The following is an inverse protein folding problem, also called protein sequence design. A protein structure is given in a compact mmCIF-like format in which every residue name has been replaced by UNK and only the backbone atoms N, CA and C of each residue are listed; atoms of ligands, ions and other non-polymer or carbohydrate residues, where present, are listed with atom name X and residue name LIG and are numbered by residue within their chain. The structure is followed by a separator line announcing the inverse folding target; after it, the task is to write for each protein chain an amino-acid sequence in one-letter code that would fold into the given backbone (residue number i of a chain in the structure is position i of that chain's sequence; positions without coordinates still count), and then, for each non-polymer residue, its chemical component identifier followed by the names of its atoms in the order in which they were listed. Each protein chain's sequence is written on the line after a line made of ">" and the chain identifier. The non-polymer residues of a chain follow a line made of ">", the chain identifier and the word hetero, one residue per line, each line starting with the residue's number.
data_IF_559731285182
#
_entry.id   IF_559731285182
#
_cell.length_a   1.000
_cell.length_b   1.000
_cell.length_c   1.000
_cell.angle_alpha   90.00
_cell.angle_beta   90.00
_cell.angle_gamma   90.00
#
_symmetry.space_group_name_H-M   'P 1'
#
loop_
_entity.id
_entity.type
_entity.pdbx_description
1 polymer ?
#
# COMPACT_ATOMS: atom_id res chain seq x y z
N UNK A 1 25.76 16.39 17.46
CA UNK A 1 26.86 16.26 18.22
C UNK A 1 28.22 16.71 17.50
N UNK A 2 29.01 18.11 17.48
CA UNK A 2 30.28 18.35 17.12
C UNK A 2 31.34 17.79 17.89
N UNK A 3 32.25 17.01 17.05
CA UNK A 3 33.23 16.44 17.50
C UNK A 3 34.34 17.36 17.06
N UNK A 4 34.66 18.62 17.28
CA UNK A 4 35.54 19.64 16.95
C UNK A 4 36.61 19.49 18.03
N UNK A 5 36.42 18.94 19.01
CA UNK A 5 37.71 19.02 20.08
C UNK A 5 38.64 17.39 20.17
N UNK A 6 40.01 18.02 19.88
CA UNK A 6 40.78 17.38 20.20
C UNK A 6 41.49 15.79 19.59
N UNK A 7 42.15 16.30 18.44
CA UNK A 7 43.71 15.06 18.08
C UNK A 7 44.76 15.38 19.11
N UNK A 8 44.56 14.79 19.91
CA UNK A 8 45.94 14.59 20.65
C UNK A 8 47.22 14.19 19.72
N UNK A 9 48.00 15.41 19.31
CA UNK A 9 49.02 15.02 18.50
C UNK A 9 50.72 13.75 19.00
N UNK A 10 49.91 12.60 18.42
CA UNK A 10 50.93 11.65 19.01
C UNK A 10 52.08 11.28 17.31
N UNK A 11 53.27 11.52 17.97
CA UNK A 11 54.50 11.51 16.34
C UNK A 11 54.02 12.57 15.33
N UNK A 12 53.73 13.48 15.07
CA UNK A 12 54.25 14.08 13.76
C UNK A 12 53.15 14.24 12.68
N UNK A 13 52.36 13.38 12.58
CA UNK A 13 51.54 12.73 11.24
C UNK A 13 50.56 13.65 11.48
N UNK A 14 50.20 14.91 11.14
CA UNK A 14 48.64 15.27 10.68
C UNK A 14 47.78 14.33 10.17
N UNK A 15 47.05 13.67 11.03
CA UNK A 15 45.75 13.18 10.36
C UNK A 15 44.03 13.87 9.91
N UNK A 16 44.57 14.81 8.72
CA UNK A 16 43.38 15.50 8.26
C UNK A 16 42.28 14.72 8.72
N UNK A 17 41.26 15.44 9.26
CA UNK A 17 39.89 14.84 9.38
C UNK A 17 39.35 14.92 7.84
N UNK A 18 38.81 13.67 7.48
CA UNK A 18 38.29 13.63 6.32
C UNK A 18 36.55 13.78 6.61
N UNK A 19 36.46 15.31 5.95
CA UNK A 19 34.93 15.27 5.96
C UNK A 19 34.49 13.98 5.55
N UNK A 20 32.88 14.39 6.04
CA UNK A 20 31.43 13.36 5.66
C UNK A 20 30.99 13.84 3.94
N UNK A 21 31.08 12.98 3.27
CA UNK A 21 30.66 12.53 2.06
C UNK A 21 28.87 12.05 2.02
N UNK A 22 28.16 13.51 1.99
CA UNK A 22 27.04 13.15 1.72
C UNK A 22 25.97 12.26 0.69
N UNK A 23 25.30 11.43 0.55
CA UNK A 23 24.60 10.72 -0.19
C UNK A 23 23.12 10.62 1.01
N UNK A 24 22.43 11.33 -0.69
CA UNK A 24 21.01 11.20 -0.52
C UNK A 24 20.23 9.82 -0.33
N UNK A 25 19.27 9.56 0.77
CA UNK A 25 18.34 8.61 1.02
C UNK A 25 17.24 8.83 0.45
N UNK A 26 16.39 8.46 -0.72
CA UNK A 26 15.32 9.28 -0.87
C UNK A 26 13.94 8.61 -0.06
N UNK A 27 13.19 9.82 -0.54
CA UNK A 27 11.94 9.88 0.10
C UNK A 27 11.22 8.63 -0.17
N UNK A 28 10.37 7.99 0.41
CA UNK A 28 9.52 7.05 0.20
C UNK A 28 8.04 7.40 0.13
N UNK A 29 7.11 7.85 -0.75
CA UNK A 29 5.73 8.01 -0.53
C UNK A 29 4.77 6.78 0.47
N UNK A 30 4.16 7.77 0.89
CA UNK A 30 2.85 6.88 2.04
C UNK A 30 1.81 6.72 1.37
N UNK A 31 0.87 5.38 1.57
CA UNK A 31 0.05 5.00 0.92
C UNK A 31 -1.28 4.70 1.69
N UNK A 32 -2.19 4.23 1.53
CA UNK A 32 -3.36 3.76 2.38
C UNK A 32 -2.97 2.19 2.74
N UNK A 33 -1.49 1.64 2.32
CA UNK A 33 -1.28 0.23 2.39
C UNK A 33 0.04 0.85 3.26
N UNK A 34 0.89 1.41 3.06
CA UNK A 34 2.29 1.85 3.92
C UNK A 34 2.57 2.92 4.39
N UNK A 35 3.40 2.97 5.14
CA UNK A 35 3.33 4.41 5.63
C UNK A 35 4.73 4.91 4.84
N UNK A 36 4.99 5.71 4.90
CA UNK A 36 6.17 6.82 3.97
C UNK A 36 7.39 6.75 5.02
N UNK A 37 8.62 7.48 4.19
CA UNK A 37 9.99 7.96 4.53
C UNK A 37 10.02 9.06 4.19
N UNK A 38 10.62 10.33 4.65
CA UNK A 38 11.26 11.28 4.48
C UNK A 38 12.52 11.43 3.80
N UNK A 39 13.11 12.25 2.99
CA UNK A 39 14.09 11.94 2.31
C UNK A 39 14.80 11.96 3.51
N UNK A 40 16.19 11.51 3.48
CA UNK A 40 17.68 11.26 4.36
C UNK A 40 18.97 11.43 4.15
N UNK A 41 19.88 11.61 4.62
CA UNK A 41 21.35 11.28 4.19
C UNK A 41 22.03 10.63 5.24
N UNK A 42 23.29 9.70 4.12
CA UNK A 42 24.16 8.93 4.99
C UNK A 42 25.53 9.74 4.45
N UNK A 43 26.61 9.11 5.25
CA UNK A 43 27.58 8.62 4.88
C UNK A 43 28.67 7.66 4.02
N UNK A 44 28.17 8.01 2.70
CA UNK A 44 28.99 7.04 1.84
C UNK A 44 30.38 5.80 2.12
N UNK A 45 31.11 7.08 3.17
CA UNK A 45 32.32 6.15 3.02
C UNK A 45 32.14 5.85 4.52
N UNK A 46 31.32 5.87 5.55
CA UNK A 46 31.33 5.37 6.61
C UNK A 46 29.98 5.01 7.56
N UNK A 47 28.90 5.13 6.19
CA UNK A 47 27.28 5.29 6.84
C UNK A 47 27.02 6.08 8.31
N UNK A 48 27.97 6.66 8.50
CA UNK A 48 27.44 7.91 9.44
C UNK A 48 25.63 8.31 8.80
N UNK A 49 24.79 8.21 9.84
CA UNK A 49 23.22 8.93 9.15
C UNK A 49 23.73 10.41 9.59
N UNK A 50 23.63 11.18 8.45
CA UNK A 50 23.81 12.23 8.62
C UNK A 50 22.36 13.58 8.88
N UNK A 51 21.51 13.23 7.85
CA UNK A 51 20.20 13.49 7.79
C UNK A 51 19.60 12.29 8.43
N UNK A 52 18.41 12.04 9.29
CA UNK A 52 17.84 10.72 9.88
C UNK A 52 16.38 11.07 9.13
N UNK A 53 16.04 9.76 8.60
CA UNK A 53 14.51 9.76 7.97
C UNK A 53 13.75 9.65 8.55
N UNK A 54 12.39 10.25 9.09
CA UNK A 54 11.28 10.39 9.44
C UNK A 54 10.51 9.44 8.59
N UNK A 55 9.23 8.76 10.01
CA UNK A 55 7.74 8.13 9.43
C UNK A 55 6.95 9.59 8.92
N UNK A 56 6.40 9.09 7.73
CA UNK A 56 5.09 9.87 7.31
C UNK A 56 3.75 8.74 7.49
N UNK A 57 3.46 9.27 8.10
CA UNK A 57 1.60 8.25 8.17
C UNK A 57 1.22 7.88 6.94
N UNK A 58 0.62 6.44 7.29
CA UNK A 58 -0.42 6.40 6.03
C UNK A 58 -1.23 7.28 5.47
N UNK A 59 -1.60 7.22 4.25
CA UNK A 59 -2.77 8.11 3.82
C UNK A 59 -3.81 8.17 3.62
N UNK A 60 -4.87 8.59 4.14
CA UNK A 60 -6.16 8.18 4.59
C UNK A 60 -7.06 7.84 2.91
N UNK A 61 -6.66 8.76 2.12
CA UNK A 61 -7.18 8.62 0.74
C UNK A 61 -7.47 7.36 -0.10
N UNK A 62 -8.42 6.75 -0.40
CA UNK A 62 -8.27 5.03 -1.06
C UNK A 62 -8.98 4.83 -2.66
N UNK A 63 -8.32 4.81 -3.28
CA UNK A 63 -9.01 4.71 -4.79
C UNK A 63 -9.51 3.50 -4.93
N UNK A 64 -10.68 3.66 -5.50
CA UNK A 64 -11.54 3.08 -5.94
C UNK A 64 -11.25 2.10 -6.91
N UNK A 65 -11.93 0.77 -6.61
CA UNK A 65 -11.93 -0.18 -8.11
C UNK A 65 -13.12 -0.81 -7.82
N UNK A 66 -14.00 -0.70 -8.51
CA UNK A 66 -15.64 -1.45 -9.04
C UNK A 66 -15.24 -2.77 -9.18
N UNK A 67 -16.33 -3.42 -8.38
CA UNK A 67 -16.69 -5.09 -8.24
C UNK A 67 -17.79 -5.27 -8.96
N UNK A 68 -17.95 -5.76 -10.29
CA UNK A 68 -19.11 -5.93 -11.05
C UNK A 68 -20.06 -6.72 -10.04
N UNK A 69 -20.86 -6.63 -10.92
CA UNK A 69 -22.15 -7.12 -10.32
C UNK A 69 -22.62 -8.12 -10.71
N UNK A 70 -22.97 -9.70 -9.94
CA UNK A 70 -23.73 -10.84 -10.65
C UNK A 70 -24.74 -11.49 -10.30
N UNK A 71 -25.87 -11.28 -11.63
CA UNK A 71 -27.11 -11.41 -11.28
C UNK A 71 -27.27 -12.95 -10.74
N UNK A 72 -28.54 -12.87 -9.15
CA UNK A 72 -28.96 -14.30 -9.34
C UNK A 72 -29.49 -14.50 -9.87
N UNK A 73 -29.75 -16.31 -10.04
CA UNK A 73 -30.18 -17.71 -10.96
C UNK A 73 -30.97 -17.68 -9.94
N UNK A 74 -32.01 -18.82 -10.79
CA UNK A 74 -32.66 -19.70 -10.30
C UNK A 74 -32.15 -20.83 -9.23
N UNK A 75 -31.12 -20.98 -9.23
CA UNK A 75 -30.46 -21.68 -7.93
C UNK A 75 -29.25 -21.69 -7.71
N UNK A 76 -28.67 -20.85 -7.90
CA UNK A 76 -27.12 -19.65 -7.66
C UNK A 76 -27.21 -18.25 -7.19
N UNK A 77 -27.38 -18.11 -5.83
CA UNK A 77 -27.12 -16.47 -5.41
C UNK A 77 -26.45 -15.44 -6.49
N UNK A 78 -26.76 -13.92 -6.42
CA UNK A 78 -26.42 -13.04 -7.00
C UNK A 78 -25.25 -12.76 -6.03
N UNK A 79 -24.79 -11.48 -6.63
CA UNK A 79 -23.83 -10.16 -5.77
C UNK A 79 -24.14 -8.81 -6.61
N UNK A 80 -24.68 -7.61 -5.42
CA UNK A 80 -24.77 -6.37 -6.21
C UNK A 80 -23.42 -6.21 -6.37
N UNK A 81 -23.47 -5.17 -7.02
CA UNK A 81 -22.18 -4.19 -7.35
C UNK A 81 -21.29 -3.76 -6.03
N UNK A 82 -20.23 -3.28 -5.95
CA UNK A 82 -19.58 -2.94 -4.76
C UNK A 82 -18.32 -2.57 -5.28
N UNK A 83 -16.85 -1.86 -4.05
CA UNK A 83 -15.96 -1.68 -4.72
C UNK A 83 -14.80 -1.41 -3.78
N UNK A 84 -13.50 -1.55 -4.02
CA UNK A 84 -12.78 -2.12 -3.17
C UNK A 84 -11.46 -0.77 -3.47
N UNK A 85 -10.76 -0.62 -2.20
CA UNK A 85 -9.34 0.36 -2.63
C UNK A 85 -8.46 -0.50 -3.35
N UNK A 86 -8.31 -0.19 -4.78
CA UNK A 86 -7.07 -0.74 -5.88
C UNK A 86 -5.39 -1.17 -5.09
N UNK A 87 -4.82 -0.39 -3.44
CA UNK A 87 -3.82 -0.66 -3.02
C UNK A 87 -3.74 -1.22 -2.06
N UNK A 88 -4.84 -1.52 -0.98
CA UNK A 88 -5.26 -2.31 -0.09
C UNK A 88 -6.15 -2.86 0.24
N UNK A 89 -6.93 -3.31 -1.04
CA UNK A 89 -8.39 -4.24 -0.94
C UNK A 89 -9.63 -3.99 0.16
N UNK A 90 -9.37 -2.84 0.84
CA UNK A 90 -10.67 -2.39 1.79
C UNK A 90 -11.69 -1.95 0.44
N UNK A 91 -12.82 -2.68 1.45
CA UNK A 91 -14.06 -2.51 1.03
C UNK A 91 -14.66 -1.34 1.29
N UNK A 92 -14.60 -0.73 0.20
CA UNK A 92 -15.36 0.89 0.47
C UNK A 92 -16.88 1.07 -0.19
N UNK A 93 -17.12 0.31 -0.78
CA UNK A 93 -19.03 -0.33 -0.85
C UNK A 93 -18.95 -1.68 -0.93
N UNK A 94 -19.84 -2.30 0.40
CA UNK A 94 -19.67 -4.10 0.18
C UNK A 94 -20.98 -4.15 -0.61
N UNK A 95 -20.45 -5.20 -1.19
CA UNK A 95 -21.48 -6.28 -2.09
C UNK A 95 -22.34 -6.99 -1.14
N UNK A 96 -23.68 -6.88 -1.47
CA UNK A 96 -24.73 -7.74 -1.20
C UNK A 96 -24.70 -8.78 -1.61
N UNK A 97 -25.23 -10.04 -0.98
CA UNK A 97 -25.77 -11.22 -1.62
C UNK A 97 -27.12 -10.82 -1.84
N UNK A 98 -27.44 -11.24 -3.34
CA UNK A 98 -28.91 -11.52 -3.96
C UNK A 98 -29.13 -12.98 -4.19
N UNK A 99 -30.33 -13.47 -2.80
CA UNK A 99 -30.76 -14.78 -3.34
C UNK A 99 -31.44 -14.91 -4.31
N UNK A 100 -30.96 -16.30 -4.70
CA UNK A 100 -31.40 -17.55 -5.61
C UNK A 100 -32.81 -17.08 -6.02
N UNK A 101 -32.88 -16.75 -6.96
CA UNK A 101 -34.68 -16.17 -7.24
C UNK A 101 -35.66 -17.49 -7.10
N UNK A 102 -35.30 -19.00 -7.22
CA UNK A 102 -35.99 -19.70 -7.22
C UNK A 102 -37.24 -20.30 -8.47
N UNK A 103 -36.85 -19.35 -9.36
CA UNK A 103 -37.90 -19.11 -10.72
C UNK A 103 -37.55 -20.22 -11.30
N UNK A 104 -37.97 -21.29 -11.51
CA UNK A 104 -37.56 -22.10 -12.68
C UNK A 104 -38.79 -23.32 -13.31
N UNK A 105 -38.67 -23.53 -14.75
CA UNK A 105 -39.70 -23.81 -15.05
C UNK A 105 -38.99 -25.67 -15.48
N UNK A 106 -39.32 -27.01 -15.19
CA UNK A 106 -39.33 -28.09 -15.32
C UNK A 106 -39.72 -28.46 -16.91
N UNK A 107 -39.46 -28.36 -17.65
CA UNK A 107 -39.35 -29.29 -19.09
C UNK A 107 -38.52 -30.45 -18.98
N UNK A 108 -39.40 -31.75 -19.71
CA UNK A 108 -38.66 -32.94 -20.00
C UNK A 108 -37.67 -33.26 -18.80
N UNK A 109 -37.61 -32.58 -17.85
CA UNK A 109 -36.92 -33.21 -16.85
C UNK A 109 -35.70 -31.95 -16.83
N UNK A 110 -35.94 -30.71 -17.39
CA UNK A 110 -34.08 -29.95 -17.31
C UNK A 110 -35.40 -29.25 -16.43
N UNK A 111 -34.40 -28.66 -16.04
CA UNK A 111 -34.40 -27.37 -15.10
C UNK A 111 -34.45 -25.71 -15.90
N UNK A 112 -35.05 -25.14 -16.51
CA UNK A 112 -34.41 -23.69 -17.32
C UNK A 112 -35.08 -22.57 -16.12
N UNK A 113 -34.32 -21.72 -16.69
CA UNK A 113 -34.48 -19.92 -16.00
C UNK A 113 -35.69 -19.79 -16.33
N UNK A 114 -36.62 -19.09 -15.12
CA UNK A 114 -37.47 -18.58 -16.33
C UNK A 114 -37.06 -17.07 -16.22
N UNK A 115 -36.98 -16.64 -17.84
CA UNK A 115 -36.94 -15.48 -18.14
C UNK A 115 -38.48 -14.76 -17.82
N UNK A 116 -38.29 -14.13 -16.63
CA UNK A 116 -39.32 -12.44 -16.87
C UNK A 116 -39.19 -11.83 -18.37
N UNK A 117 -40.53 -11.80 -19.04
CA UNK A 117 -40.67 -11.21 -20.02
C UNK A 117 -40.89 -9.96 -19.56
#
# INVERSE_FOLDING_TARGET
>A
MNFDEGYKEMNGVVIEKLGHKAVADEAVEATCAATGLTEGSHCEVCGLVLKAQKIVPKTEAHTPVDIEETAATCVKDGKTAGSKCSVCDKVLIESEVVPATGKHIYENGICREQRLS
#
